data_IF_177789950088
#
_entry.id   IF_177789950088
#
_cell.length_a   1.000
_cell.length_b   1.000
_cell.length_c   1.000
_cell.angle_alpha   90.00
_cell.angle_beta   90.00
_cell.angle_gamma   90.00
#
_symmetry.space_group_name_H-M   'P 1'
#
loop_
_entity.id
_entity.type
_entity.pdbx_description
1 polymer ?
#
# COMPACT_ATOMS: atom_id res chain seq x y z
N UNK A 1 57.28 -20.58 21.91
CA UNK A 1 56.86 -19.54 21.56
C UNK A 1 56.11 -19.32 20.46
N UNK A 2 55.31 -20.24 20.13
CA UNK A 2 54.53 -20.41 18.78
C UNK A 2 53.37 -20.71 19.25
N UNK A 3 52.65 -21.25 20.53
CA UNK A 3 51.08 -20.82 21.38
C UNK A 3 50.47 -19.61 20.97
N UNK A 4 51.86 -18.49 21.44
CA UNK A 4 51.39 -16.79 22.03
C UNK A 4 50.76 -16.40 20.25
N UNK A 5 52.20 -16.85 19.18
CA UNK A 5 51.55 -16.21 18.26
C UNK A 5 50.54 -16.91 17.18
N UNK A 6 50.10 -17.49 17.87
CA UNK A 6 48.91 -18.67 17.13
C UNK A 6 47.59 -18.35 18.32
N UNK A 7 47.73 -17.59 19.17
CA UNK A 7 46.45 -16.95 20.26
C UNK A 7 46.26 -15.48 19.06
N UNK A 8 47.41 -14.94 19.15
CA UNK A 8 46.99 -13.18 19.05
C UNK A 8 46.64 -12.89 17.06
N UNK A 9 46.73 -14.39 16.64
CA UNK A 9 46.33 -14.63 15.21
C UNK A 9 44.63 -14.68 15.27
N UNK A 10 44.51 -15.83 16.22
CA UNK A 10 42.97 -16.36 16.32
C UNK A 10 41.90 -14.75 16.82
N UNK A 11 42.81 -14.53 18.07
CA UNK A 11 41.95 -13.06 18.53
C UNK A 11 41.96 -11.74 18.00
N UNK A 12 43.15 -11.67 17.02
CA UNK A 12 42.81 -10.82 15.58
C UNK A 12 42.03 -10.89 14.89
N UNK A 13 42.07 -12.24 14.39
CA UNK A 13 40.84 -12.46 13.55
C UNK A 13 39.21 -12.14 13.96
N UNK A 14 39.53 -12.69 15.33
CA UNK A 14 38.14 -12.95 15.98
C UNK A 14 37.53 -11.17 15.98
N UNK A 15 38.52 -10.68 16.07
CA UNK A 15 37.91 -9.07 16.60
C UNK A 15 37.86 -8.64 15.29
N UNK A 16 38.51 -8.79 14.30
CA UNK A 16 38.35 -8.28 12.68
C UNK A 16 37.24 -8.63 12.30
N UNK A 17 36.47 -9.89 12.73
CA UNK A 17 35.01 -10.52 12.17
C UNK A 17 33.95 -9.66 12.67
N UNK A 18 33.81 -9.53 14.26
CA UNK A 18 33.32 -8.96 15.17
C UNK A 18 33.37 -7.23 14.82
N UNK A 19 34.46 -6.52 14.48
CA UNK A 19 34.31 -4.91 13.46
C UNK A 19 33.49 -5.27 12.22
N UNK A 20 33.90 -6.29 11.88
CA UNK A 20 33.03 -6.18 10.18
C UNK A 20 31.43 -6.42 10.47
N UNK A 21 31.25 -7.11 10.94
CA UNK A 21 29.91 -7.49 11.69
C UNK A 21 29.27 -6.68 12.18
N UNK A 22 30.14 -5.65 13.04
CA UNK A 22 28.87 -4.54 13.79
C UNK A 22 29.03 -3.37 12.72
N UNK A 23 30.31 -3.04 11.50
CA UNK A 23 30.16 -2.13 11.04
C UNK A 23 29.26 -2.41 9.51
N UNK A 24 29.22 -3.83 9.70
CA UNK A 24 28.18 -4.25 8.74
C UNK A 24 26.21 -3.90 8.76
N UNK A 25 26.39 -4.64 10.11
CA UNK A 25 24.97 -4.14 10.34
C UNK A 25 24.59 -2.76 11.08
N UNK A 26 25.47 -1.67 11.04
CA UNK A 26 25.32 -0.37 11.71
C UNK A 26 25.42 0.55 10.33
N UNK A 27 26.21 -0.12 9.29
CA UNK A 27 26.16 0.69 7.72
C UNK A 27 25.10 1.20 6.77
N UNK A 28 25.10 1.89 6.30
CA UNK A 28 23.72 2.51 5.87
C UNK A 28 24.00 2.03 4.43
N UNK A 29 24.40 0.50 3.85
CA UNK A 29 24.05 -0.08 2.79
C UNK A 29 24.27 -1.45 3.83
N UNK A 30 23.78 -1.96 5.07
CA UNK A 30 23.84 -3.04 5.74
C UNK A 30 23.08 -3.90 5.79
N UNK A 31 23.06 -5.45 5.82
CA UNK A 31 21.50 -6.46 5.27
C UNK A 31 20.43 -5.62 5.52
N UNK A 32 20.36 -4.97 7.09
CA UNK A 32 19.20 -5.23 7.59
C UNK A 32 18.62 -3.84 6.69
N UNK A 33 19.33 -3.00 6.78
CA UNK A 33 18.75 -1.70 5.66
C UNK A 33 17.87 -2.61 4.28
N UNK A 34 19.00 -2.83 3.49
CA UNK A 34 18.22 -3.81 2.46
C UNK A 34 17.18 -4.71 2.40
N UNK A 35 17.07 -5.81 3.27
CA UNK A 35 15.64 -6.06 3.79
C UNK A 35 14.40 -4.91 4.13
N UNK A 36 14.69 -4.37 4.81
CA UNK A 36 13.99 -3.01 4.91
C UNK A 36 13.99 -1.96 3.74
N UNK A 37 14.18 -2.06 2.72
CA UNK A 37 14.44 -1.46 1.73
C UNK A 37 13.58 -2.22 0.62
N UNK A 38 13.69 -3.63 0.64
CA UNK A 38 12.81 -4.52 -0.09
C UNK A 38 11.26 -4.17 0.18
N UNK A 39 11.34 -4.55 1.62
CA UNK A 39 9.63 -4.30 2.42
C UNK A 39 9.36 -3.69 1.88
N UNK A 40 10.03 -2.42 1.76
CA UNK A 40 8.88 -1.17 1.44
C UNK A 40 9.08 -1.03 -0.29
N UNK A 41 9.46 -1.38 -0.98
CA UNK A 41 9.37 -1.23 -2.55
C UNK A 41 8.20 -1.93 -2.55
N UNK A 42 8.05 -3.18 -2.10
CA UNK A 42 6.94 -4.54 -2.45
C UNK A 42 5.71 -3.47 -1.80
N UNK A 43 5.58 -2.98 -0.46
CA UNK A 43 4.64 -2.47 0.17
C UNK A 43 4.26 -1.16 -0.85
N UNK A 44 4.88 -0.47 -0.99
CA UNK A 44 4.36 0.88 -2.32
C UNK A 44 4.31 0.21 -4.01
N UNK A 45 4.81 -0.72 -4.34
CA UNK A 45 4.18 -1.46 -5.02
C UNK A 45 2.64 -2.09 -5.04
N UNK A 46 2.54 -2.81 -4.07
CA UNK A 46 0.69 -2.65 -3.36
C UNK A 46 0.02 -2.23 -3.32
N UNK A 47 0.22 -0.81 -2.71
CA UNK A 47 -0.31 0.17 -2.92
C UNK A 47 -0.50 1.01 -4.42
N UNK A 48 0.62 1.38 -5.01
CA UNK A 48 0.38 1.50 -6.57
C UNK A 48 -0.98 0.74 -7.07
N UNK A 49 -0.95 -0.58 -6.92
CA UNK A 49 -1.31 -1.85 -7.80
C UNK A 49 -3.31 -1.16 -7.00
N UNK A 50 -3.48 -0.94 -5.90
CA UNK A 50 -4.89 -0.73 -5.06
C UNK A 50 -5.23 0.68 -5.60
N UNK A 51 -4.25 1.89 -5.96
CA UNK A 51 -5.03 2.78 -6.16
C UNK A 51 -5.11 2.44 -8.21
N UNK A 52 -4.27 2.24 -8.53
CA UNK A 52 -4.58 2.54 -9.56
C UNK A 52 -5.68 1.46 -10.01
N UNK A 53 -6.53 0.58 -9.05
CA UNK A 53 -7.49 -0.43 -9.22
C UNK A 53 -8.38 0.59 -8.99
N UNK A 54 -8.54 1.12 -8.02
CA UNK A 54 -9.48 2.55 -7.72
C UNK A 54 -10.02 3.48 -8.69
N UNK A 55 -8.72 4.29 -9.27
CA UNK A 55 -8.86 4.77 -10.26
C UNK A 55 -10.00 4.53 -11.37
N UNK A 56 -9.53 3.40 -12.13
CA UNK A 56 -10.41 2.70 -12.73
C UNK A 56 -11.77 2.17 -12.66
N UNK A 57 -11.78 1.93 -11.49
CA UNK A 57 -13.41 1.59 -10.84
C UNK A 57 -14.11 3.37 -10.68
N UNK A 58 -13.38 4.41 -10.19
CA UNK A 58 -13.84 5.51 -10.46
C UNK A 58 -14.23 6.34 -11.39
N UNK A 59 -13.35 5.93 -12.26
CA UNK A 59 -13.01 6.23 -13.99
C UNK A 59 -14.84 5.75 -14.41
N UNK A 60 -14.66 4.49 -14.35
CA UNK A 60 -15.78 3.66 -14.61
C UNK A 60 -16.99 3.77 -14.20
N UNK A 61 -17.13 4.74 -12.84
CA UNK A 61 -18.61 4.92 -12.36
C UNK A 61 -19.02 6.43 -12.87
N UNK A 62 -17.77 6.78 -13.17
CA UNK A 62 -17.95 8.54 -13.57
C UNK A 62 -18.47 8.18 -15.14
N UNK A 63 -18.03 7.20 -15.70
CA UNK A 63 -18.60 7.54 -17.23
C UNK A 63 -20.00 7.16 -17.26
N UNK A 64 -20.39 6.44 -16.65
CA UNK A 64 -21.61 5.68 -16.33
C UNK A 64 -22.74 6.82 -16.10
N UNK A 65 -21.95 7.85 -15.19
CA UNK A 65 -22.96 8.88 -14.53
C UNK A 65 -22.72 9.92 -15.57
N UNK A 66 -22.14 10.06 -16.50
CA UNK A 66 -21.81 10.81 -17.81
C UNK A 66 -22.57 10.94 -18.63
N UNK A 67 -23.85 12.21 -18.60
CA UNK A 67 -25.19 12.48 -19.53
C UNK A 67 -24.33 12.32 -20.91
N UNK A 68 -24.74 11.66 -21.81
CA UNK A 68 -24.36 11.66 -23.29
C UNK A 68 -23.14 11.28 -23.54
N UNK A 69 -22.54 10.27 -22.35
CA UNK A 69 -21.82 9.00 -23.06
C UNK A 69 -22.11 8.11 -23.34
N UNK A 70 -21.73 6.88 -24.55
CA UNK A 70 -21.92 5.77 -25.01
C UNK A 70 -22.64 4.89 -23.75
N UNK A 71 -21.71 5.14 -22.98
CA UNK A 71 -21.62 4.42 -21.25
C UNK A 71 -23.16 4.69 -20.46
N UNK A 72 -23.35 5.64 -20.73
CA UNK A 72 -24.66 6.81 -19.81
C UNK A 72 -26.12 5.34 -19.52
N UNK A 73 -26.10 5.33 -18.07
CA UNK A 73 -26.51 4.33 -17.34
C UNK A 73 -27.82 4.89 -16.59
N UNK A 74 -29.23 5.52 -17.05
CA UNK A 74 -30.13 6.08 -16.26
C UNK A 74 -30.68 4.99 -15.16
N UNK A 75 -31.04 4.00 -15.02
CA UNK A 75 -31.51 3.13 -13.75
C UNK A 75 -29.87 2.97 -12.76
N UNK A 76 -29.06 3.14 -13.04
CA UNK A 76 -27.85 2.85 -12.40
C UNK A 76 -27.82 4.71 -11.13
N UNK A 77 -28.12 5.63 -12.31
CA UNK A 77 -28.48 6.96 -11.71
C UNK A 77 -29.52 7.08 -10.62
N UNK A 78 -30.64 6.43 -11.14
CA UNK A 78 -32.07 6.66 -10.16
C UNK A 78 -31.54 5.76 -9.05
N UNK A 79 -31.03 4.47 -8.82
CA UNK A 79 -30.70 4.11 -8.06
C UNK A 79 -29.82 4.68 -7.02
N UNK A 80 -28.76 5.07 -7.63
CA UNK A 80 -27.52 5.61 -6.74
C UNK A 80 -28.20 7.18 -6.37
N UNK A 81 -29.27 7.48 -6.76
CA UNK A 81 -30.04 9.31 -6.10
C UNK A 81 -30.84 8.59 -4.79
N UNK A 82 -31.48 7.06 -4.98
CA UNK A 82 -32.31 7.04 -4.19
C UNK A 82 -31.22 6.46 -2.56
N UNK A 83 -30.02 5.54 -3.07
CA UNK A 83 -29.24 5.46 -1.93
C UNK A 83 -28.52 6.33 -1.60
N UNK A 84 -28.08 7.48 -2.02
CA UNK A 84 -27.08 8.73 -1.24
C UNK A 84 -27.79 10.14 -0.94
N UNK A 85 -29.00 10.22 -1.72
CA UNK A 85 -29.86 11.69 -1.38
C UNK A 85 -30.64 11.41 -0.57
N UNK A 86 -31.03 10.18 -0.23
CA UNK A 86 -32.66 9.76 0.01
C UNK A 86 -33.95 10.50 -0.87
N UNK A 87 -33.26 10.66 -2.29
CA UNK A 87 -33.78 11.82 -2.94
C UNK A 87 -35.48 10.80 -3.92
N UNK A 88 -36.19 10.37 -2.96
CA UNK A 88 -37.41 10.26 -3.70
C UNK A 88 -37.65 11.85 -4.61
N UNK A 89 -38.52 11.69 -5.47
CA UNK A 89 -38.20 12.60 -6.33
C UNK A 89 -39.07 13.80 -5.71
N UNK A 90 -38.66 14.85 -6.58
CA UNK A 90 -39.08 16.11 -5.92
C UNK A 90 -40.88 16.20 -5.85
N UNK A 91 -41.54 15.49 -6.34
CA UNK A 91 -42.75 15.30 -6.41
C UNK A 91 -43.19 13.81 -5.06
N UNK A 92 -42.42 13.39 -4.35
CA UNK A 92 -42.74 12.27 -3.62
C UNK A 92 -41.78 12.55 -1.99
N UNK A 93 -43.35 12.32 -1.10
CA UNK A 93 -43.39 12.42 0.06
C UNK A 93 -42.79 10.78 1.10
N UNK A 94 -42.13 10.88 1.37
CA UNK A 94 -41.35 9.72 1.95
C UNK A 94 -42.11 9.88 3.51
N UNK A 95 -43.35 8.63 3.69
CA UNK A 95 -44.06 8.65 4.54
C UNK A 95 -43.45 7.41 5.67
N UNK A 96 -42.74 7.74 6.82
CA UNK A 96 -42.25 6.65 7.59
C UNK A 96 -43.50 6.26 8.51
N UNK A 97 -44.27 5.29 8.33
CA UNK A 97 -45.37 4.60 8.83
C UNK A 97 -44.36 3.72 10.41
N UNK A 98 -45.03 4.55 11.68
CA UNK A 98 -44.32 3.72 12.88
C UNK A 98 -44.59 2.33 13.03
N UNK A 99 -44.43 0.86 12.77
CA UNK A 99 -44.43 -0.30 13.40
C UNK A 99 -44.18 -0.10 14.85
#
# INVERSE_FOLDING_TARGET
>A
MTLTRAAVVRLGLSALILYLAAHGLTGRQGLISYMGLQEREQALEAEQAQLEAKINELADRAERLRTGSAAFDRDYLEERARTILDAAHADEVLIDLPG
#
